data_IF_769929879272
#
_entry.id   IF_769929879272
#
_cell.length_a   1.000
_cell.length_b   1.000
_cell.length_c   1.000
_cell.angle_alpha   90.00
_cell.angle_beta   90.00
_cell.angle_gamma   90.00
#
_symmetry.space_group_name_H-M   'P 1'
#
loop_
_entity.id
_entity.type
_entity.pdbx_description
1 polymer ?
#
# COMPACT_ATOMS: atom_id res chain seq x y z
N UNK A 1 -2.50 -8.04 3.81
CA UNK A 1 -4.63 -8.53 3.37
C UNK A 1 -4.26 -9.84 2.86
N UNK A 2 -3.29 -9.66 1.41
CA UNK A 2 -3.71 -10.79 0.30
C UNK A 2 -3.33 -12.33 1.04
N UNK A 3 -2.60 -12.38 1.93
CA UNK A 3 -1.85 -13.54 2.38
C UNK A 3 -2.72 -14.02 3.21
N UNK A 4 -3.51 -13.38 4.21
CA UNK A 4 -4.67 -14.31 5.24
C UNK A 4 -5.94 -14.01 4.31
N UNK A 5 -6.27 -13.94 3.04
CA UNK A 5 -7.23 -14.25 2.20
C UNK A 5 -6.93 -15.33 1.36
N UNK A 6 -5.33 -16.06 2.05
CA UNK A 6 -5.27 -17.01 1.05
C UNK A 6 -4.48 -17.20 -0.10
N UNK A 7 -4.04 -15.75 -0.22
CA UNK A 7 -3.12 -15.31 -1.53
C UNK A 7 -1.30 -15.58 -1.09
N UNK A 8 -0.96 -16.60 -2.50
CA UNK A 8 1.15 -16.41 -2.62
C UNK A 8 1.41 -14.83 -2.47
N UNK A 9 1.76 -14.36 -1.30
CA UNK A 9 2.73 -12.92 -1.32
C UNK A 9 3.50 -12.61 -2.91
N UNK A 10 4.39 -13.97 -2.58
CA UNK A 10 5.61 -13.86 -3.55
C UNK A 10 5.08 -13.78 -5.18
N UNK A 11 3.95 -13.62 -5.47
CA UNK A 11 3.45 -13.37 -6.86
C UNK A 11 2.71 -12.50 -6.86
N UNK A 12 2.52 -11.38 -5.63
CA UNK A 12 2.04 -10.15 -5.73
C UNK A 12 3.16 -8.87 -6.48
N UNK A 13 2.43 -8.05 -7.06
CA UNK A 13 2.59 -6.94 -8.33
C UNK A 13 1.62 -6.02 -7.22
N UNK A 14 2.72 -4.53 -7.60
CA UNK A 14 2.05 -3.78 -6.68
C UNK A 14 2.31 -2.03 -7.88
N UNK A 15 0.95 -1.30 -7.38
CA UNK A 15 0.97 -0.55 -8.09
C UNK A 15 0.38 0.66 -7.42
N UNK A 16 1.06 1.74 -7.41
CA UNK A 16 0.93 3.06 -6.53
C UNK A 16 0.61 4.25 -7.53
N UNK A 17 -0.42 4.75 -6.40
CA UNK A 17 -1.54 5.98 -7.03
C UNK A 17 -0.69 7.38 -5.64
N UNK A 18 -0.37 8.28 -6.55
CA UNK A 18 -0.02 9.08 -6.14
C UNK A 18 -0.79 10.61 -5.79
N UNK A 19 -1.20 11.40 -4.85
CA UNK A 19 -1.97 12.16 -4.65
C UNK A 19 -1.00 13.58 -3.69
N UNK A 20 -0.86 14.25 -4.56
CA UNK A 20 -0.36 15.18 -3.47
C UNK A 20 -0.59 16.92 -4.10
N UNK A 21 -0.78 18.01 -2.97
CA UNK A 21 -0.47 19.44 -3.76
C UNK A 21 0.15 19.56 -4.82
N UNK A 22 -0.77 20.68 -5.63
CA UNK A 22 -0.41 21.37 -6.34
C UNK A 22 1.50 21.87 -5.99
N UNK A 23 2.44 21.28 -6.56
CA UNK A 23 4.57 21.71 -6.16
C UNK A 23 4.52 22.46 -6.89
N UNK A 24 4.80 22.95 -8.11
CA UNK A 24 4.90 24.37 -8.56
C UNK A 24 6.89 24.02 -8.55
N UNK A 25 7.39 25.60 -7.99
CA UNK A 25 9.05 25.32 -7.91
C UNK A 25 9.51 25.24 -6.56
N UNK A 26 8.63 25.02 -5.85
CA UNK A 26 8.59 24.94 -4.29
C UNK A 26 9.08 23.60 -3.69
N UNK A 27 10.72 23.66 -3.45
CA UNK A 27 11.57 22.33 -2.87
C UNK A 27 10.56 21.89 -2.20
N UNK A 28 10.10 22.15 -0.94
CA UNK A 28 9.67 21.86 0.18
C UNK A 28 8.36 20.58 0.06
N UNK A 29 7.79 21.52 -1.37
CA UNK A 29 6.20 20.57 -2.02
C UNK A 29 6.62 19.26 -2.24
N UNK A 30 8.06 19.21 -2.91
CA UNK A 30 8.35 18.39 -3.52
C UNK A 30 9.44 16.92 -3.12
N UNK A 31 9.65 17.25 -1.41
CA UNK A 31 10.07 16.60 -0.52
C UNK A 31 9.21 15.46 -0.15
N UNK A 32 7.34 16.24 -0.48
CA UNK A 32 6.38 14.85 0.23
C UNK A 32 6.22 13.73 -0.84
N UNK A 33 6.39 14.11 -2.37
CA UNK A 33 6.23 12.84 -3.10
C UNK A 33 7.33 11.94 -2.72
N UNK A 34 8.89 13.10 -3.02
CA UNK A 34 10.21 12.37 -2.80
C UNK A 34 10.28 11.13 -1.88
N UNK A 35 9.66 11.61 -0.40
CA UNK A 35 10.08 11.00 0.54
C UNK A 35 8.88 9.64 0.56
N UNK A 36 7.71 9.88 -0.60
CA UNK A 36 6.83 8.31 -0.43
C UNK A 36 7.25 7.87 -1.39
N UNK A 37 8.02 7.90 -2.36
CA UNK A 37 8.40 7.24 -3.36
C UNK A 37 9.97 6.63 -2.95
N UNK A 38 10.27 6.86 -2.44
CA UNK A 38 11.44 6.06 -0.78
C UNK A 38 11.29 4.99 -0.10
N UNK A 39 9.70 5.78 0.71
CA UNK A 39 8.83 4.75 1.61
C UNK A 39 8.86 3.42 0.92
N UNK A 40 8.15 3.58 -0.61
CA UNK A 40 7.59 2.32 -1.59
C UNK A 40 8.68 2.22 -2.05
N UNK A 41 9.52 2.18 -2.05
CA UNK A 41 11.17 1.61 -2.60
C UNK A 41 11.89 0.54 -1.51
N UNK A 42 11.79 0.91 -0.43
CA UNK A 42 12.14 0.31 0.61
C UNK A 42 11.47 -0.49 1.35
N UNK A 43 9.83 -0.30 0.68
CA UNK A 43 9.11 -1.32 0.72
C UNK A 43 8.79 -2.97 0.35
N UNK A 44 9.24 -2.17 -1.23
CA UNK A 44 9.28 -2.88 -2.29
C UNK A 44 10.50 -3.99 -2.00
N UNK A 45 11.56 -3.34 -1.83
CA UNK A 45 12.94 -3.68 -1.62
C UNK A 45 12.83 -4.95 -0.36
N UNK A 46 12.15 -4.66 0.48
CA UNK A 46 12.49 -5.36 2.30
C UNK A 46 11.36 -6.52 2.35
N UNK A 47 10.59 -6.39 1.24
CA UNK A 47 9.51 -7.88 1.11
C UNK A 47 10.22 -8.58 -0.74
N UNK A 48 11.11 -7.86 -1.27
CA UNK A 48 11.30 -8.68 -2.48
C UNK A 48 9.86 -8.45 -3.67
N UNK A 49 9.21 -7.60 -3.23
CA UNK A 49 7.63 -7.58 -4.34
C UNK A 49 7.87 -6.45 -5.10
N UNK A 50 7.96 -6.45 -7.22
CA UNK A 50 8.01 -5.92 -7.68
C UNK A 50 6.52 -4.86 -7.81
N UNK A 51 6.93 -3.42 -7.91
CA UNK A 51 5.60 -2.50 -9.16
C UNK A 51 5.64 -2.95 -10.59
N UNK A 52 4.72 -2.84 -10.93
CA UNK A 52 4.20 -3.59 -12.34
C UNK A 52 4.15 -1.97 -13.09
N UNK A 53 3.70 -0.81 -12.17
CA UNK A 53 3.33 0.62 -12.42
C UNK A 53 2.68 1.26 -11.50
N UNK A 54 1.77 2.72 -11.65
CA UNK A 54 1.27 3.60 -11.03
C UNK A 54 0.65 4.98 -11.89
N UNK A 55 0.31 6.17 -11.38
CA UNK A 55 -0.13 7.08 -11.71
C UNK A 55 0.55 8.03 -10.60
N UNK A 56 0.73 9.18 -11.06
CA UNK A 56 0.61 10.64 -10.27
C UNK A 56 -0.57 11.51 -10.45
N UNK A 57 -0.78 12.11 -9.52
CA UNK A 57 -1.28 13.53 -9.33
C UNK A 57 -1.09 14.48 -8.46
N UNK A 58 -0.27 15.46 -9.14
CA UNK A 58 0.16 16.91 -8.67
C UNK A 58 -0.14 17.91 -8.52
N UNK A 59 -1.78 17.56 -8.95
CA UNK A 59 -2.59 19.14 -9.12
C UNK A 59 -3.38 19.33 -7.74
N UNK A 60 -3.61 18.07 -6.62
CA UNK A 60 -4.76 18.06 -5.30
C UNK A 60 -4.96 19.59 -5.07
N UNK A 61 -4.77 20.68 -5.61
CA UNK A 61 -5.24 21.75 -4.86
C UNK A 61 -6.30 22.38 -5.37
N UNK A 62 -7.04 23.03 -4.56
CA UNK A 62 -8.01 24.28 -4.90
C UNK A 62 -8.75 25.32 -3.87
N UNK A 63 -8.26 26.54 -4.70
CA UNK A 63 -8.06 27.38 -4.06
C UNK A 63 -7.23 27.47 -2.90
N UNK A 64 -7.05 27.87 -2.00
CA UNK A 64 -6.41 27.77 -0.35
C UNK A 64 -6.59 26.14 0.14
N UNK A 65 -7.41 25.36 -0.68
CA UNK A 65 -7.55 24.30 0.01
C UNK A 65 -6.20 22.84 -0.72
N UNK A 66 -5.79 22.44 0.03
CA UNK A 66 -4.85 21.02 -0.73
C UNK A 66 -5.55 19.83 -0.19
N UNK A 67 -5.05 18.49 -0.74
CA UNK A 67 -5.70 17.14 -0.58
C UNK A 67 -4.37 16.40 0.50
N UNK A 68 -4.90 15.91 1.44
CA UNK A 68 -3.75 15.18 2.62
C UNK A 68 -2.81 14.65 1.47
N UNK A 69 -1.58 14.62 1.65
CA UNK A 69 -0.25 13.43 1.11
C UNK A 69 -0.31 12.15 0.88
N UNK A 70 -0.97 11.55 0.57
CA UNK A 70 -1.21 10.43 -0.31
C UNK A 70 -0.65 9.24 -1.32
N UNK A 71 0.03 8.31 -0.77
CA UNK A 71 0.03 7.54 -1.39
C UNK A 71 -0.86 5.84 -1.54
N UNK A 72 -1.48 5.32 -2.58
CA UNK A 72 -2.17 4.44 -1.93
C UNK A 72 -1.14 3.53 -3.00
N UNK A 73 -0.81 2.42 -2.02
CA UNK A 73 -0.58 0.65 -2.57
C UNK A 73 -1.92 -0.09 -3.27
N UNK A 74 -1.71 -0.31 -4.57
CA UNK A 74 -2.63 -1.65 -4.69
C UNK A 74 -1.75 -2.84 -4.57
N UNK A 75 -2.19 -3.94 -4.24
CA UNK A 75 -1.51 -5.49 -4.07
C UNK A 75 -2.07 -6.03 -5.29
N UNK A 76 -1.59 -6.83 -5.74
CA UNK A 76 -2.72 -7.68 -7.09
C UNK A 76 -1.61 -9.12 -7.07
N UNK A 77 -2.80 -10.02 -7.17
CA UNK A 77 -1.97 -11.27 -7.76
C UNK A 77 -3.09 -12.36 -7.83
N UNK A 78 -2.71 -13.45 -9.02
CA UNK A 78 -4.00 -14.61 -9.03
C UNK A 78 -4.00 -15.54 -7.89
N UNK A 79 -5.01 -16.20 -7.97
CA UNK A 79 -4.75 -17.71 -6.88
C UNK A 79 -6.33 -18.56 -7.43
N UNK A 80 -6.19 -19.49 -6.50
CA UNK A 80 -7.42 -20.72 -7.05
C UNK A 80 -8.35 -20.10 -6.10
N UNK A 81 -9.96 -19.63 -6.72
CA UNK A 81 -10.63 -19.09 -5.91
C UNK A 81 -11.46 -20.03 -5.00
N UNK A 82 -10.91 -21.52 -5.00
CA UNK A 82 -11.54 -22.26 -3.73
C UNK A 82 -10.29 -22.46 -3.19
N UNK A 83 -9.18 -21.73 -3.12
CA UNK A 83 -8.48 -21.58 -1.83
C UNK A 83 -8.73 -20.12 -1.00
N UNK A 84 -9.69 -19.49 -1.30
CA UNK A 84 -9.42 -18.03 -0.77
C UNK A 84 -10.45 -18.06 0.73
N UNK A 85 -10.00 -17.87 1.31
CA UNK A 85 -10.44 -17.42 2.91
C UNK A 85 -11.53 -15.94 3.15
N UNK A 86 -12.28 -16.34 3.24
CA UNK A 86 -13.40 -15.36 4.06
C UNK A 86 -13.48 -14.95 5.18
N UNK A 87 -13.45 -13.93 6.16
CA UNK A 87 -13.03 -13.21 6.98
C UNK A 87 -14.00 -13.67 8.24
N UNK A 88 -15.25 -14.49 8.00
CA UNK A 88 -16.17 -14.76 9.29
C UNK A 88 -15.66 -16.30 9.63
N UNK A 89 -15.73 -16.26 11.17
CA UNK A 89 -15.31 -18.02 11.74
C UNK A 89 -16.21 -18.89 11.32
N UNK A 90 -15.71 -19.80 10.93
CA UNK A 90 -16.48 -21.26 9.54
C UNK A 90 -16.93 -21.76 10.65
N UNK A 91 -16.53 -22.39 12.08
CA UNK A 91 -16.96 -23.37 12.99
C UNK A 91 -17.13 -22.88 14.32
N UNK A 92 -18.05 -23.22 15.26
CA UNK A 92 -17.43 -23.37 17.03
C UNK A 92 -15.98 -23.66 17.09
N UNK A 93 -15.48 -23.29 18.55
CA UNK A 93 -14.49 -24.23 18.68
C UNK A 93 -13.52 -23.81 18.02
N UNK A 94 -13.05 -23.05 17.25
CA UNK A 94 -12.00 -22.10 16.14
C UNK A 94 -10.87 -22.35 17.41
N UNK A 95 -10.16 -22.50 17.32
CA UNK A 95 -8.55 -21.75 18.26
C UNK A 95 -8.25 -19.75 16.98
N UNK A 96 -8.70 -18.90 17.99
CA UNK A 96 -8.38 -17.74 17.56
C UNK A 96 -6.91 -17.38 18.33
N UNK A 97 -5.89 -16.81 17.20
CA UNK A 97 -4.71 -16.19 17.41
C UNK A 97 -4.72 -15.55 17.19
N UNK A 98 -3.88 -14.03 17.66
CA UNK A 98 -3.46 -12.81 17.37
C UNK A 98 -1.90 -12.86 16.84
N UNK A 99 -1.45 -12.67 16.01
CA UNK A 99 -0.09 -12.10 15.57
C UNK A 99 0.18 -10.59 15.50
N UNK A 100 1.02 -10.53 16.45
CA UNK A 100 1.26 -9.04 17.26
C UNK A 100 2.61 -8.68 16.20
N UNK A 101 2.79 -7.97 15.17
CA UNK A 101 3.65 -7.38 14.66
C UNK A 101 4.41 -6.51 15.61
N UNK A 102 5.79 -6.28 15.90
CA UNK A 102 6.44 -5.25 16.45
C UNK A 102 6.13 -4.43 15.34
N UNK A 103 5.37 -3.26 16.20
CA UNK A 103 5.81 -1.52 15.37
C UNK A 103 7.08 -0.89 15.58
N UNK A 104 7.52 -0.40 15.55
CA UNK A 104 8.15 0.86 15.34
C UNK A 104 7.82 1.91 15.58
N UNK A 105 8.74 2.64 16.93
CA UNK A 105 8.22 4.10 17.47
C UNK A 105 8.17 5.10 16.51
N UNK A 106 7.86 5.32 15.02
CA UNK A 106 6.92 5.94 14.10
C UNK A 106 6.26 5.82 13.27
#
# INVERSE_FOLDING_TARGET
>A
KITAMGGDYRNIRLSFQEFFERLGDDPGKWGKPFASLLGAIHAQESMGLPAIGGKDSMSGTFEDLTVPPTLVAFAVTTGDAREIISPEFKSTDSVVVLLELKKDEN
#
